data_IF_202095165780
#
_entry.id   IF_202095165780
#
_cell.length_a   1.000
_cell.length_b   1.000
_cell.length_c   1.000
_cell.angle_alpha   90.00
_cell.angle_beta   90.00
_cell.angle_gamma   90.00
#
_symmetry.space_group_name_H-M   'P 1'
#
loop_
_entity.id
_entity.type
_entity.pdbx_description
1 polymer ?
#
# COMPACT_ATOMS: atom_id res chain seq x y z
N UNK A 1 18.28 -35.40 -39.30
CA UNK A 1 17.98 -35.32 -37.93
C UNK A 1 16.75 -36.96 -37.26
N UNK A 2 17.47 -37.67 -36.77
CA UNK A 2 16.04 -38.52 -36.25
C UNK A 2 14.52 -37.73 -35.43
N UNK A 3 13.70 -38.26 -35.53
CA UNK A 3 12.37 -37.60 -35.09
C UNK A 3 12.59 -38.34 -33.74
N UNK A 4 12.88 -39.34 -33.48
CA UNK A 4 13.06 -40.14 -32.01
C UNK A 4 14.11 -38.85 -31.25
N UNK A 5 15.38 -38.44 -31.82
CA UNK A 5 16.07 -37.81 -30.92
C UNK A 5 15.32 -36.14 -30.56
N UNK A 6 14.53 -36.23 -31.70
CA UNK A 6 13.58 -34.33 -31.71
C UNK A 6 12.82 -35.06 -29.99
N UNK A 7 11.75 -36.03 -30.62
CA UNK A 7 10.85 -36.26 -29.03
C UNK A 7 11.26 -36.47 -27.71
N UNK A 8 12.64 -36.95 -27.84
CA UNK A 8 13.54 -37.28 -26.50
C UNK A 8 13.77 -35.96 -25.91
N UNK A 9 14.51 -34.86 -26.67
CA UNK A 9 14.43 -33.54 -26.73
C UNK A 9 13.44 -33.04 -26.12
N UNK A 10 12.52 -33.06 -26.26
CA UNK A 10 11.03 -32.40 -26.14
C UNK A 10 10.64 -32.87 -24.60
N UNK A 11 10.76 -34.04 -24.14
CA UNK A 11 10.40 -35.02 -23.23
C UNK A 11 11.26 -34.16 -21.82
N UNK A 12 12.90 -34.30 -22.51
CA UNK A 12 13.10 -33.41 -21.20
C UNK A 12 13.09 -31.53 -20.87
N UNK A 13 12.52 -31.16 -22.38
CA UNK A 13 12.49 -29.84 -21.79
C UNK A 13 11.34 -29.32 -21.35
N UNK A 14 10.13 -30.47 -21.15
CA UNK A 14 8.57 -30.18 -20.69
C UNK A 14 9.26 -30.85 -19.46
N UNK A 15 9.94 -31.85 -19.05
CA UNK A 15 10.34 -32.64 -17.58
C UNK A 15 10.83 -31.60 -16.64
N UNK A 16 12.02 -30.33 -17.29
CA UNK A 16 12.80 -29.40 -16.03
C UNK A 16 11.66 -28.62 -16.43
N UNK A 17 10.57 -28.22 -16.77
CA UNK A 17 9.78 -27.76 -16.54
C UNK A 17 8.72 -27.55 -15.17
N UNK A 18 8.80 -29.13 -14.50
CA UNK A 18 8.26 -29.81 -13.49
C UNK A 18 9.03 -29.24 -12.30
N UNK A 19 10.64 -29.06 -12.81
CA UNK A 19 11.23 -29.67 -11.43
C UNK A 19 12.19 -28.18 -10.98
N UNK A 20 11.85 -27.17 -11.63
CA UNK A 20 12.20 -25.61 -11.35
C UNK A 20 12.13 -25.58 -9.95
N UNK A 21 12.55 -25.64 -9.27
CA UNK A 21 12.24 -25.23 -7.64
C UNK A 21 11.95 -23.57 -7.98
N UNK A 22 10.90 -23.20 -7.62
CA UNK A 22 10.81 -21.55 -7.82
C UNK A 22 11.74 -21.11 -7.46
N UNK A 23 12.79 -20.44 -8.15
CA UNK A 23 13.83 -19.52 -7.87
C UNK A 23 12.66 -17.96 -7.95
N UNK A 24 11.75 -18.28 -8.44
CA UNK A 24 10.51 -17.20 -8.27
C UNK A 24 10.19 -16.91 -6.52
N UNK A 25 10.43 -17.65 -5.54
CA UNK A 25 10.21 -17.67 -4.12
C UNK A 25 10.93 -17.18 -3.52
N UNK A 26 12.25 -16.48 -3.75
CA UNK A 26 13.49 -16.29 -2.57
C UNK A 26 13.17 -14.66 -2.57
N UNK A 27 12.27 -13.91 -3.17
CA UNK A 27 11.67 -12.66 -2.13
C UNK A 27 10.48 -12.79 -1.35
N UNK A 28 10.30 -14.31 -0.98
CA UNK A 28 9.48 -14.27 0.17
C UNK A 28 10.20 -14.09 1.82
N UNK A 29 9.75 -12.82 1.95
CA UNK A 29 10.23 -12.45 3.27
C UNK A 29 11.60 -11.17 2.84
N UNK A 30 11.72 -10.46 1.84
CA UNK A 30 12.63 -9.66 1.80
C UNK A 30 11.97 -8.39 1.18
N UNK A 31 11.89 -7.04 2.12
CA UNK A 31 11.07 -6.03 1.80
C UNK A 31 11.67 -5.46 0.32
N UNK A 32 10.80 -4.97 -0.70
CA UNK A 32 11.12 -3.96 -2.05
C UNK A 32 11.66 -3.05 -1.32
N UNK A 33 10.82 -2.45 -0.63
CA UNK A 33 11.61 -0.70 -0.45
C UNK A 33 12.68 -0.64 0.40
N UNK A 34 13.48 0.20 0.01
CA UNK A 34 15.21 0.68 0.23
C UNK A 34 14.38 1.73 1.11
N UNK A 35 14.76 1.92 2.56
CA UNK A 35 14.97 2.51 3.58
C UNK A 35 16.21 2.96 4.67
N UNK A 36 16.56 3.89 4.53
CA UNK A 36 17.56 3.97 5.79
C UNK A 36 17.78 4.18 7.01
N UNK A 37 16.25 4.65 7.76
CA UNK A 37 15.89 4.63 8.99
C UNK A 37 15.26 3.32 9.80
N UNK A 38 14.13 3.02 8.82
CA UNK A 38 13.25 1.90 9.17
C UNK A 38 13.39 0.72 9.01
N UNK A 39 13.37 -0.19 9.77
CA UNK A 39 13.51 -2.01 9.59
C UNK A 39 12.59 -2.22 9.11
N UNK A 40 12.21 -2.75 7.88
CA UNK A 40 10.63 -3.24 7.59
C UNK A 40 10.64 -4.57 7.22
N UNK A 41 10.22 -5.20 7.44
CA UNK A 41 9.67 -7.20 6.58
C UNK A 41 8.86 -6.91 5.67
N UNK A 42 8.60 -8.09 4.51
CA UNK A 42 7.95 -8.17 3.74
C UNK A 42 6.36 -8.54 4.26
N UNK A 43 6.24 -8.92 5.06
CA UNK A 43 5.02 -8.67 5.74
C UNK A 43 4.49 -7.45 5.93
N UNK A 44 5.21 -6.35 6.70
CA UNK A 44 5.08 -5.40 6.93
C UNK A 44 4.51 -4.92 6.05
N UNK A 45 5.35 -4.86 4.63
CA UNK A 45 5.65 -3.82 3.47
C UNK A 45 4.16 -4.42 3.23
N UNK A 46 3.83 -5.60 3.06
CA UNK A 46 2.23 -6.10 2.55
C UNK A 46 1.18 -6.02 3.18
N UNK A 47 1.20 -5.28 4.50
CA UNK A 47 0.33 -5.34 5.16
C UNK A 47 0.22 -3.36 4.74
N UNK A 48 0.96 -2.57 4.82
CA UNK A 48 0.63 -1.50 4.26
C UNK A 48 0.53 -1.37 2.69
N UNK A 49 0.66 -2.18 1.91
CA UNK A 49 0.58 -1.94 0.75
C UNK A 49 -1.61 -2.48 0.57
N UNK A 50 -1.52 -3.46 0.86
CA UNK A 50 -2.95 -3.95 1.68
C UNK A 50 -4.09 -3.01 2.01
N UNK A 51 -3.33 -2.29 3.03
CA UNK A 51 -3.98 -0.98 3.89
C UNK A 51 -4.29 0.13 3.11
N UNK A 52 -3.19 0.25 2.27
CA UNK A 52 -3.41 1.33 1.24
C UNK A 52 -4.31 1.52 -0.17
N UNK A 53 -3.72 0.43 -0.49
CA UNK A 53 -5.06 0.13 -1.63
C UNK A 53 -6.70 -0.22 -0.50
N UNK A 54 -6.85 -0.60 0.16
CA UNK A 54 -8.43 -0.39 1.16
C UNK A 54 -8.90 0.54 1.44
N UNK A 55 -7.91 2.06 1.88
CA UNK A 55 -8.06 2.72 1.97
C UNK A 55 -8.46 3.87 0.40
N UNK A 56 -7.71 3.73 -0.68
CA UNK A 56 -8.14 4.19 -1.88
C UNK A 56 -8.18 2.86 -2.95
N UNK A 57 -9.08 2.46 -3.10
CA UNK A 57 -9.19 1.19 -4.11
C UNK A 57 -8.79 1.95 -5.32
N UNK A 58 -8.53 0.58 -6.62
CA UNK A 58 -8.51 0.77 -8.02
C UNK A 58 -10.07 0.80 -8.21
N UNK A 59 -10.61 1.57 -8.95
CA UNK A 59 -12.03 1.95 -9.74
C UNK A 59 -11.94 2.13 -11.38
N UNK A 60 -12.77 3.38 -11.52
CA UNK A 60 -12.34 3.74 -12.80
C UNK A 60 -11.06 4.80 -13.32
N UNK A 61 -10.50 5.14 -11.86
CA UNK A 61 -9.04 6.26 -11.07
C UNK A 61 -8.09 4.90 -10.94
N UNK A 62 -6.62 4.94 -11.13
CA UNK A 62 -5.88 4.47 -10.39
C UNK A 62 -5.95 4.25 -8.84
N UNK A 63 -5.82 2.66 -8.30
CA UNK A 63 -5.79 2.69 -6.98
C UNK A 63 -4.48 3.03 -6.30
N UNK A 64 -3.86 2.81 -5.10
CA UNK A 64 -3.35 3.45 -4.37
C UNK A 64 -1.91 2.38 -4.76
N UNK A 65 -2.14 1.04 -4.95
CA UNK A 65 -1.14 -0.08 -5.67
C UNK A 65 -0.71 0.76 -7.19
N UNK A 66 -1.63 1.32 -7.82
CA UNK A 66 -1.17 1.41 -9.49
C UNK A 66 -0.21 2.60 -9.25
N UNK A 67 0.01 3.59 -7.78
CA UNK A 67 0.51 4.64 -8.04
C UNK A 67 1.53 4.99 -6.90
N UNK A 68 2.26 3.37 -6.38
CA UNK A 68 2.80 3.25 -5.59
C UNK A 68 3.02 4.01 -4.09
N UNK A 69 1.40 4.21 -3.78
CA UNK A 69 1.26 5.30 -2.66
C UNK A 69 1.42 4.01 -1.34
N UNK A 70 1.80 3.29 -1.30
CA UNK A 70 2.55 2.26 0.35
C UNK A 70 4.36 2.83 0.25
N UNK A 71 5.12 2.45 -1.14
CA UNK A 71 6.07 3.06 -1.37
C UNK A 71 6.34 4.91 -0.67
N UNK A 72 5.32 5.73 -1.25
CA UNK A 72 5.89 7.03 -0.80
C UNK A 72 5.22 6.77 0.91
N UNK A 73 4.19 6.12 1.61
CA UNK A 73 4.18 6.15 3.18
C UNK A 73 5.36 5.52 3.61
N UNK A 74 6.04 4.53 3.42
CA UNK A 74 7.46 4.36 3.54
C UNK A 74 8.11 5.44 4.33
N UNK A 75 8.42 6.11 2.78
CA UNK A 75 9.31 7.42 2.78
C UNK A 75 9.15 8.37 3.45
N UNK A 76 8.04 8.28 2.96
CA UNK A 76 7.86 9.99 3.91
C UNK A 76 7.75 9.56 5.93
N UNK A 77 7.47 8.67 6.13
CA UNK A 77 8.22 7.89 7.61
C UNK A 77 9.50 7.87 7.92
N UNK A 78 10.18 7.35 6.84
CA UNK A 78 11.64 6.95 7.24
C UNK A 78 12.46 8.18 6.84
N UNK A 79 11.85 9.29 6.11
CA UNK A 79 13.04 10.60 5.61
C UNK A 79 12.32 11.76 6.48
N UNK A 80 10.69 12.06 6.85
CA UNK A 80 10.31 13.32 7.23
C UNK A 80 10.02 13.25 8.66
N UNK A 81 10.17 11.65 9.21
CA UNK A 81 9.51 11.87 10.75
C UNK A 81 10.99 11.45 11.89
N UNK A 82 10.20 12.31 12.74
CA UNK A 82 11.83 12.01 13.90
C UNK A 82 12.09 10.68 14.15
N UNK A 83 13.05 10.69 14.79
CA UNK A 83 13.17 9.09 16.00
C UNK A 83 12.13 8.27 16.43
N UNK A 84 11.17 9.57 16.95
CA UNK A 84 10.09 9.00 18.18
C UNK A 84 9.19 8.64 17.15
N UNK A 85 8.72 9.98 16.33
CA UNK A 85 7.86 8.95 15.52
C UNK A 85 7.99 8.17 14.54
N UNK A 86 8.61 7.45 14.14
CA UNK A 86 9.76 6.42 13.25
C UNK A 86 9.00 5.32 14.38
N UNK A 87 9.28 5.18 15.51
CA UNK A 87 9.47 4.40 16.53
C UNK A 87 7.84 4.17 17.27
N UNK A 88 7.30 5.23 17.08
CA UNK A 88 5.36 5.12 17.29
C UNK A 88 4.91 4.52 16.15
N UNK A 89 5.00 5.04 14.83
CA UNK A 89 4.70 4.35 13.62
C UNK A 89 4.56 2.26 14.18
N UNK A 90 6.02 2.25 13.98
CA UNK A 90 6.76 0.55 13.83
C UNK A 90 5.87 -0.63 15.04
N UNK A 91 5.92 0.75 16.16
CA UNK A 91 4.90 0.25 17.30
C UNK A 91 2.87 -0.29 16.93
N UNK A 92 2.88 0.84 16.76
CA UNK A 92 1.38 1.33 15.63
C UNK A 92 1.09 -0.08 14.87
N UNK A 93 2.02 -0.12 13.92
CA UNK A 93 2.35 -0.95 12.68
C UNK A 93 1.97 -2.67 13.25
N UNK A 94 2.97 -2.88 14.48
CA UNK A 94 2.76 -4.08 15.59
C UNK A 94 1.42 -3.98 15.67
N UNK A 95 0.54 -3.53 16.23
CA UNK A 95 -0.29 -3.24 17.03
C UNK A 95 -1.44 -3.59 17.04
N UNK A 96 -1.78 -2.67 15.37
CA UNK A 96 -2.53 -3.35 14.11
C UNK A 96 -2.22 -4.69 13.45
N UNK A 97 -1.19 -5.15 13.45
CA UNK A 97 -0.97 -6.54 12.81
C UNK A 97 -2.04 -7.53 14.23
N UNK A 98 -1.14 -7.19 15.24
CA UNK A 98 -1.62 -8.43 16.50
C UNK A 98 -3.41 -8.16 16.68
N UNK A 99 -3.64 -6.93 16.16
CA UNK A 99 -5.41 -6.57 16.58
C UNK A 99 -6.24 -7.17 15.26
N UNK A 100 -5.60 -7.28 13.95
CA UNK A 100 -6.01 -8.40 13.29
C UNK A 100 -5.69 -9.79 13.02
N UNK A 101 -5.03 -10.17 13.61
CA UNK A 101 -4.75 -11.36 13.74
C UNK A 101 -5.34 -11.91 14.78
N UNK A 102 -5.60 -11.42 16.25
CA UNK A 102 -6.70 -11.80 17.03
C UNK A 102 -8.15 -11.68 16.64
N UNK A 103 -8.37 -10.97 15.39
CA UNK A 103 -9.84 -10.86 15.09
C UNK A 103 -10.18 -11.95 14.78
N UNK A 104 -9.03 -11.82 13.14
CA UNK A 104 -9.47 -13.20 11.98
C UNK A 104 -8.58 -14.36 12.05
N UNK A 105 -7.36 -14.20 12.56
CA UNK A 105 -6.54 -15.49 12.50
C UNK A 105 -5.60 -15.74 11.58
N UNK A 106 -5.65 -14.26 10.82
CA UNK A 106 -5.03 -14.83 9.48
C UNK A 106 -4.26 -13.40 9.27
N UNK A 107 -3.40 -12.94 8.79
CA UNK A 107 -2.50 -11.50 8.94
C UNK A 107 -3.41 -10.83 8.05
N UNK A 108 -2.90 -9.37 7.98
CA UNK A 108 -4.16 -8.47 7.05
C UNK A 108 -4.10 -8.50 5.89
N UNK A 109 -2.74 -9.10 5.14
CA UNK A 109 -2.61 -8.97 3.40
C UNK A 109 -3.32 -10.22 2.82
N UNK A 110 -3.79 -11.26 4.22
CA UNK A 110 -4.53 -12.65 3.54
C UNK A 110 -5.95 -12.92 3.79
N UNK A 111 -6.62 -10.89 4.37
CA UNK A 111 -7.98 -11.16 4.74
C UNK A 111 -8.29 -10.51 3.02
N UNK A 112 -9.42 -10.67 2.76
CA UNK A 112 -10.77 -10.72 1.61
C UNK A 112 -10.89 -9.29 1.73
N UNK A 113 -11.32 -8.22 0.40
CA UNK A 113 -11.17 -6.87 0.15
C UNK A 113 -12.48 -6.43 1.54
N UNK A 114 -13.41 -7.60 1.38
CA UNK A 114 -14.88 -7.11 2.32
C UNK A 114 -14.20 -7.26 3.82
N UNK A 115 -13.56 -8.04 4.32
CA UNK A 115 -12.84 -8.42 5.81
C UNK A 115 -11.96 -6.95 6.00
N UNK A 116 -11.21 -6.70 5.00
CA UNK A 116 -10.45 -5.65 5.29
C UNK A 116 -11.11 -4.11 5.48
N UNK A 117 -11.78 -4.06 4.92
CA UNK A 117 -12.79 -2.67 4.54
C UNK A 117 -13.65 -2.66 5.91
N UNK A 118 -14.41 -3.66 6.35
CA UNK A 118 -15.18 -4.08 7.73
C UNK A 118 -14.39 -3.93 8.73
N UNK A 119 -12.99 -4.23 8.63
CA UNK A 119 -12.08 -4.01 10.23
C UNK A 119 -11.29 -2.28 10.36
N UNK A 120 -11.54 -1.38 8.86
CA UNK A 120 -11.08 -0.33 9.06
C UNK A 120 -12.39 0.53 9.06
N UNK A 121 -13.55 0.03 8.54
CA UNK A 121 -14.86 0.88 9.15
C UNK A 121 -15.45 0.73 10.58
N UNK A 122 -14.38 -0.47 11.13
CA UNK A 122 -14.61 -0.43 12.66
C UNK A 122 -13.36 0.47 13.74
N UNK A 123 -11.80 0.74 12.98
CA UNK A 123 -11.10 1.24 13.37
C UNK A 123 -12.02 2.54 13.70
N UNK A 124 -12.34 3.34 12.36
CA UNK A 124 -12.83 4.77 11.87
C UNK A 124 -13.89 4.36 12.94
N UNK A 125 -15.33 3.67 12.97
CA UNK A 125 -16.45 4.26 14.04
C UNK A 125 -15.60 4.11 15.74
N UNK A 126 -14.61 3.36 15.85
CA UNK A 126 -14.24 3.64 17.71
C UNK A 126 -13.79 4.47 17.62
N UNK A 127 -12.77 5.33 16.45
CA UNK A 127 -11.80 6.09 17.07
C UNK A 127 -12.91 7.94 17.51
N UNK A 128 -13.97 7.55 16.18
CA UNK A 128 -15.23 8.72 16.78
C UNK A 128 -15.95 8.86 17.54
N UNK A 129 -15.98 7.40 18.54
CA UNK A 129 -16.19 7.76 19.81
C UNK A 129 -15.45 7.99 21.02
N UNK A 130 -16.45 8.94 21.38
CA UNK A 130 -15.84 9.77 22.88
C UNK A 130 -15.59 8.63 24.27
N UNK A 131 -16.13 7.93 24.15
CA UNK A 131 -16.17 6.99 25.25
C UNK A 131 -15.54 5.50 24.99
N UNK A 132 -14.47 5.28 23.89
CA UNK A 132 -13.65 4.74 23.57
C UNK A 132 -12.42 4.75 24.16
N UNK A 133 -12.39 3.62 24.88
CA UNK A 133 -10.77 3.94 26.33
C UNK A 133 -9.42 3.46 24.74
N UNK A 134 -9.93 3.18 23.72
CA UNK A 134 -8.59 2.90 22.65
C UNK A 134 -8.49 3.53 21.76
N UNK A 135 -9.24 4.96 22.06
CA UNK A 135 -9.52 5.72 20.70
C UNK A 135 -7.77 6.09 19.76
N UNK A 136 -7.05 6.30 21.42
CA UNK A 136 -5.30 6.72 21.33
C UNK A 136 -4.73 5.75 21.40
N UNK A 137 -4.93 4.56 21.12
CA UNK A 137 -4.43 3.39 20.84
C UNK A 137 -3.49 3.47 19.49
N UNK A 138 -2.04 3.15 20.07
CA UNK A 138 -0.97 3.28 18.31
C UNK A 138 -1.36 2.60 17.19
N UNK A 139 -2.29 1.44 17.64
CA UNK A 139 -2.61 0.79 16.28
C UNK A 139 -3.97 1.87 15.45
N UNK A 140 -4.87 2.97 16.40
CA UNK A 140 -5.61 3.81 15.60
C UNK A 140 -4.58 5.05 15.37
N UNK A 141 -3.13 5.32 15.93
CA UNK A 141 -2.34 6.90 15.42
C UNK A 141 -1.33 5.98 13.95
N UNK A 142 -1.12 4.77 14.08
CA UNK A 142 -0.59 4.03 12.89
C UNK A 142 -1.93 3.95 11.62
N UNK A 143 -3.21 4.18 11.95
CA UNK A 143 -4.12 3.37 10.99
C UNK A 143 -4.81 5.32 10.13
N UNK A 144 -5.11 6.38 11.05
CA UNK A 144 -4.74 7.82 10.63
C UNK A 144 -3.31 8.12 9.81
N UNK A 145 -2.19 8.00 10.57
CA UNK A 145 -1.06 8.13 9.81
C UNK A 145 -0.84 7.88 8.48
N UNK A 146 -2.01 6.43 7.92
CA UNK A 146 -1.24 5.24 6.76
C UNK A 146 -2.23 6.36 6.28
N UNK A 147 -3.88 6.71 6.38
CA UNK A 147 -4.48 7.05 5.91
C UNK A 147 -4.44 8.72 5.22
N UNK A 148 -3.83 9.65 6.15
CA UNK A 148 -3.21 10.84 5.60
C UNK A 148 -2.38 10.79 4.86
N UNK A 149 -1.22 10.03 4.78
CA UNK A 149 -0.14 10.24 3.90
C UNK A 149 -1.11 9.19 2.25
N UNK A 150 -1.23 8.18 2.14
CA UNK A 150 -2.29 7.97 1.37
C UNK A 150 -3.35 9.18 0.62
N UNK A 151 -3.85 9.78 1.34
CA UNK A 151 -4.68 10.78 0.82
C UNK A 151 -3.50 11.96 -0.27
N UNK A 152 -2.37 12.50 0.96
CA UNK A 152 -1.56 13.03 0.83
C UNK A 152 -0.92 12.49 -0.70
N UNK A 153 -0.04 11.19 -0.42
CA UNK A 153 0.79 10.81 -2.15
C UNK A 153 -0.61 10.68 -2.91
N UNK A 154 -2.16 10.30 -3.00
CA UNK A 154 -2.82 10.55 -4.21
C UNK A 154 -2.77 11.87 -4.89
N UNK A 155 -3.06 13.16 -3.69
CA UNK A 155 -3.72 14.61 -3.95
C UNK A 155 -2.02 15.29 -4.82
N UNK A 156 -0.78 15.00 -4.30
CA UNK A 156 0.44 14.95 -4.75
C UNK A 156 0.88 14.43 -5.87
N UNK A 157 0.13 12.98 -6.14
CA UNK A 157 0.80 11.85 -7.44
C UNK A 157 0.89 12.73 -9.09
N UNK A 158 1.64 12.78 -9.68
CA UNK A 158 1.57 12.95 -11.10
C UNK A 158 0.16 12.70 -11.76
N UNK A 159 -0.03 11.86 -11.55
CA UNK A 159 -1.84 11.58 -11.75
C UNK A 159 -2.76 11.95 -11.72
N UNK A 160 -2.71 13.08 -10.22
CA UNK A 160 -4.05 13.17 -9.73
C UNK A 160 -3.49 15.34 -10.12
N UNK A 161 -2.02 15.66 -10.16
CA UNK A 161 -1.74 16.62 -10.74
C UNK A 161 -2.24 17.03 -12.00
N UNK A 162 -2.17 16.07 -12.71
CA UNK A 162 -2.14 16.07 -14.04
C UNK A 162 -3.64 16.19 -15.21
N UNK A 163 -4.09 15.23 -14.44
CA UNK A 163 -5.26 14.41 -15.24
C UNK A 163 -6.44 14.61 -14.04
N UNK A 164 -6.53 15.54 -12.87
CA UNK A 164 -7.78 15.57 -11.93
C UNK A 164 -7.97 17.24 -11.80
N UNK A 165 -6.59 18.02 -11.85
CA UNK A 165 -6.41 19.68 -11.37
C UNK A 165 -5.70 20.30 -12.69
N UNK A 166 -5.89 21.29 -12.92
CA UNK A 166 -5.07 22.37 -13.55
C UNK A 166 -3.95 22.44 -12.90
N UNK A 167 -2.32 21.99 -12.81
CA UNK A 167 -1.46 22.22 -12.53
C UNK A 167 -0.70 22.88 -13.20
N UNK A 168 -0.16 24.07 -12.82
CA UNK A 168 0.69 25.13 -13.19
C UNK A 168 1.82 24.96 -12.63
N UNK A 169 3.17 24.44 -12.63
CA UNK A 169 4.68 24.69 -12.12
C UNK A 169 5.09 25.52 -11.49
N UNK A 170 5.44 26.45 -12.67
CA UNK A 170 5.35 28.19 -11.77
C UNK A 170 4.28 28.62 -12.85
N UNK A 171 3.00 29.49 -12.26
CA UNK A 171 2.05 30.13 -12.86
C UNK A 171 2.81 31.52 -13.09
N UNK A 172 3.08 31.98 -14.16
CA UNK A 172 3.65 33.18 -14.80
C UNK A 172 2.62 34.31 -14.46
N UNK A 173 1.89 34.53 -13.98
CA UNK A 173 0.50 34.79 -14.05
C UNK A 173 -0.68 35.14 -12.98
N UNK A 174 -1.09 36.35 -12.20
CA UNK A 174 -1.84 35.94 -11.35
C UNK A 174 -3.90 36.21 -12.42
N UNK A 175 -4.25 34.75 -11.91
CA UNK A 175 -5.27 34.84 -12.28
C UNK A 175 -6.74 34.44 -11.32
N UNK A 176 -6.98 35.48 -11.11
CA UNK A 176 -8.42 35.34 -9.63
C UNK A 176 -10.04 34.23 -10.40
N UNK A 177 -9.63 34.20 -11.77
CA UNK A 177 -10.90 33.40 -12.13
C UNK A 177 -10.18 32.21 -12.99
N UNK A 178 -9.18 31.64 -12.63
CA UNK A 178 -8.17 30.46 -12.93
C UNK A 178 -9.29 29.22 -13.49
N UNK A 179 -9.29 28.68 -14.62
CA UNK A 179 -10.48 27.81 -15.16
C UNK A 179 -10.22 26.50 -14.34
N UNK A 180 -11.29 25.80 -13.51
CA UNK A 180 -10.76 24.33 -12.91
C UNK A 180 -11.19 23.28 -14.24
N UNK A 181 -10.76 22.25 -14.38
CA UNK A 181 -11.03 21.37 -15.60
C UNK A 181 -12.05 20.94 -15.17
N UNK A 182 -13.23 20.73 -16.40
CA UNK A 182 -14.65 20.44 -16.08
C UNK A 182 -14.54 18.79 -16.07
N UNK A 183 -15.03 18.28 -14.85
CA UNK A 183 -15.11 16.47 -15.52
C UNK A 183 -15.83 16.25 -16.61
N UNK A 184 -15.45 15.85 -17.72
CA UNK A 184 -16.03 15.02 -18.77
C UNK A 184 -17.10 14.24 -18.52
N UNK A 185 -17.78 14.69 -18.90
CA UNK A 185 -19.17 13.86 -18.44
C UNK A 185 -19.12 12.63 -19.18
N UNK A 186 -18.91 11.71 -17.65
CA UNK A 186 -18.86 10.04 -18.52
C UNK A 186 -19.78 9.66 -19.16
#
# INVERSE_FOLDING_TARGET
>A
MNRRIAIRNMALILGSVAVLPSCLNDNKGKPVVKLNHLNVDAEQESLVNELTETILPKTKTPGAKDLGINLFVFKMIDDCYDKKGQDEFMAGLKEFADAVDKKHGKPFHELTAAERTAFVNDIEKQSKDPNNKDKDSKANGFYWTVKGQTVFGYTTSKYFMTEKIVYELVPGRYNAMFPVKKKASA
#
